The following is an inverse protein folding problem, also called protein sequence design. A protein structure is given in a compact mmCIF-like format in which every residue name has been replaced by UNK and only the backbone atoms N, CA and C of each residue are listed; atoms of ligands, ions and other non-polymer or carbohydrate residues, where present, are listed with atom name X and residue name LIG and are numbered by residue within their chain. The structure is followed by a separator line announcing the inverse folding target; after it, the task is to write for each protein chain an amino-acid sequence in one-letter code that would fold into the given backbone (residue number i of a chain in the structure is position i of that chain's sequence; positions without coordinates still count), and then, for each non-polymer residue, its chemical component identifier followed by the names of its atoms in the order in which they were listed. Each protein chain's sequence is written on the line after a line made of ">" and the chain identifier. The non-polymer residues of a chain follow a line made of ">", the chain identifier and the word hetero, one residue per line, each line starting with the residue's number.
data_IF_445443694498
#
_entry.id   IF_445443694498
#
_cell.length_a   1.000
_cell.length_b   1.000
_cell.length_c   1.000
_cell.angle_alpha   90.00
_cell.angle_beta   90.00
_cell.angle_gamma   90.00
#
_symmetry.space_group_name_H-M   'P 1'
#
loop_
_entity.id
_entity.type
_entity.pdbx_description
1 polymer ?
#
# COMPACT_ATOMS: atom_id res chain seq x y z
N UNK A 1 2.08 7.37 -20.22
CA UNK A 1 1.20 6.04 -20.13
C UNK A 1 0.49 6.27 -18.93
N UNK A 2 -0.88 6.39 -18.73
CA UNK A 2 -1.62 6.06 -17.40
C UNK A 2 -1.91 4.82 -16.33
N UNK A 3 -0.35 4.64 -15.80
CA UNK A 3 -0.63 4.25 -14.81
C UNK A 3 -1.69 3.87 -14.13
N UNK A 4 -2.69 2.40 -13.95
CA UNK A 4 -4.05 2.45 -13.50
C UNK A 4 -3.15 2.47 -11.63
N UNK A 5 -3.65 3.12 -10.80
CA UNK A 5 -3.12 2.87 -9.69
C UNK A 5 -4.07 2.20 -8.58
N UNK A 6 -3.73 1.08 -7.86
CA UNK A 6 -3.81 0.03 -7.31
C UNK A 6 -5.13 0.09 -6.31
N UNK A 7 -5.98 0.15 -6.76
CA UNK A 7 -7.61 0.11 -5.93
C UNK A 7 -7.34 0.33 -4.18
N UNK A 8 -6.61 -0.88 -3.70
CA UNK A 8 -6.54 -1.03 -2.69
C UNK A 8 -4.93 -0.46 -2.06
N UNK A 9 -4.49 -0.18 -2.80
CA UNK A 9 -3.31 1.02 -2.17
C UNK A 9 -4.19 2.01 -2.39
N UNK A 10 -4.88 2.80 -2.85
CA UNK A 10 -5.39 4.06 -3.06
C UNK A 10 -6.17 4.33 -1.87
N UNK A 11 -7.06 2.97 -1.30
CA UNK A 11 -8.18 3.61 -0.01
C UNK A 11 -7.38 3.20 1.18
N UNK A 12 -6.49 2.08 1.06
CA UNK A 12 -5.30 2.07 2.25
C UNK A 12 -4.59 3.68 2.49
N UNK A 13 -4.28 4.48 1.45
CA UNK A 13 -3.59 5.40 2.03
C UNK A 13 -4.50 6.75 2.34
N UNK A 14 -5.92 6.69 1.90
CA UNK A 14 -7.22 7.02 2.30
C UNK A 14 -7.02 7.39 3.71
N UNK A 15 -7.42 5.98 3.86
CA UNK A 15 -8.24 5.88 5.50
C UNK A 15 -7.03 5.91 6.80
N UNK A 16 -5.73 5.61 6.07
CA UNK A 16 -4.31 6.13 6.94
C UNK A 16 -4.51 7.30 7.07
N UNK A 17 -3.99 7.95 6.75
CA UNK A 17 -4.29 9.85 6.56
C UNK A 17 -5.47 10.04 7.58
N UNK A 18 -6.48 10.09 7.15
CA UNK A 18 -7.91 9.93 7.77
C UNK A 18 -7.81 9.42 9.20
N UNK A 19 -7.32 8.23 9.60
CA UNK A 19 -7.20 7.77 10.95
C UNK A 19 -6.09 8.70 11.62
N UNK A 20 -4.36 8.54 11.48
CA UNK A 20 -3.20 9.19 11.69
C UNK A 20 -3.47 10.86 11.89
N UNK A 21 -4.48 11.86 11.19
CA UNK A 21 -5.54 12.92 11.10
C UNK A 21 -6.17 13.36 12.46
N UNK A 22 -6.50 12.13 13.18
CA UNK A 22 -7.63 12.29 14.19
C UNK A 22 -7.45 11.32 14.94
N UNK A 23 -5.85 10.91 15.92
CA UNK A 23 -5.64 10.15 16.52
C UNK A 23 -5.75 10.75 17.86
N UNK A 24 -7.49 10.67 18.22
CA UNK A 24 -7.49 11.30 19.55
C UNK A 24 -7.38 10.20 21.37
N UNK A 25 -6.68 9.55 21.07
CA UNK A 25 -6.11 8.73 21.94
C UNK A 25 -4.41 8.31 21.88
N UNK A 26 -4.18 7.54 22.85
CA UNK A 26 -2.10 7.12 22.56
C UNK A 26 -2.68 5.89 22.04
N UNK A 27 -1.77 5.97 20.96
CA UNK A 27 -1.92 4.58 19.73
C UNK A 27 -0.37 3.82 19.59
N UNK A 28 -0.44 2.72 19.68
CA UNK A 28 0.89 1.96 18.68
C UNK A 28 1.26 1.99 17.96
N UNK A 29 2.18 2.51 17.13
CA UNK A 29 2.67 1.64 16.08
C UNK A 29 3.91 1.70 15.74
N UNK A 30 3.89 -0.01 14.48
CA UNK A 30 5.01 -0.36 14.20
C UNK A 30 6.31 0.77 13.45
N UNK A 31 7.71 -0.05 13.65
CA UNK A 31 8.75 1.60 13.06
C UNK A 31 8.09 2.04 11.53
N UNK A 32 7.00 1.02 10.58
CA UNK A 32 7.26 1.42 9.18
C UNK A 32 5.99 2.30 9.53
N UNK A 33 4.99 2.17 9.81
CA UNK A 33 3.60 2.90 10.06
C UNK A 33 3.80 4.09 11.02
N UNK A 34 4.76 4.30 11.89
CA UNK A 34 5.73 5.61 12.63
C UNK A 34 6.15 6.50 11.60
N UNK A 35 7.23 5.95 10.78
CA UNK A 35 7.47 6.85 9.73
C UNK A 35 6.37 7.35 8.73
N UNK A 36 5.83 7.05 8.56
CA UNK A 36 4.41 7.34 7.53
C UNK A 36 3.64 8.43 8.83
N UNK A 37 3.03 8.12 9.78
CA UNK A 37 2.74 8.75 10.90
C UNK A 37 3.12 10.50 10.40
N UNK A 38 4.56 10.11 11.17
CA UNK A 38 5.39 11.40 11.71
C UNK A 38 4.92 12.46 10.31
N UNK A 39 5.07 11.86 8.66
CA UNK A 39 4.84 12.80 7.86
C UNK A 39 3.47 13.26 7.56
N UNK A 40 2.73 12.65 8.14
CA UNK A 40 1.04 12.89 8.35
C UNK A 40 0.49 14.02 9.65
N UNK A 41 1.25 13.98 10.39
CA UNK A 41 0.96 14.44 11.89
C UNK A 41 2.22 14.72 12.32
N UNK A 42 2.99 15.82 12.48
CA UNK A 42 4.36 15.89 12.92
C UNK A 42 4.62 16.00 14.42
N UNK A 43 2.87 16.21 15.01
CA UNK A 43 2.68 16.12 16.80
C UNK A 43 2.40 14.96 17.38
N UNK A 44 2.76 13.73 16.22
CA UNK A 44 2.18 12.53 17.03
C UNK A 44 2.80 11.84 18.54
N UNK A 45 4.10 12.50 18.62
CA UNK A 45 4.71 11.73 19.64
C UNK A 45 4.42 11.98 20.98
N UNK A 46 3.17 12.96 21.02
CA UNK A 46 2.64 13.08 22.73
C UNK A 46 1.47 11.65 22.49
N UNK A 47 1.04 11.10 21.25
CA UNK A 47 -0.11 10.39 21.24
C UNK A 47 0.71 8.42 21.02
N UNK A 48 1.84 8.62 21.30
CA UNK A 48 2.74 7.13 20.60
C UNK A 48 2.67 6.30 22.40
N UNK A 49 2.13 4.85 22.09
CA UNK A 49 2.67 4.16 23.04
C UNK A 49 3.93 3.13 21.84
N UNK A 50 5.35 3.00 22.66
CA UNK A 50 6.13 2.08 22.79
C UNK A 50 6.05 1.20 22.93
N UNK A 51 5.26 0.00 21.81
CA UNK A 51 5.90 -1.66 22.06
C UNK A 51 6.10 -2.54 20.91
N UNK A 52 7.37 -3.26 21.39
CA UNK A 52 8.48 -3.78 20.73
C UNK A 52 7.28 -4.76 19.60
N UNK A 53 7.91 -4.83 18.70
CA UNK A 53 7.51 -5.92 17.15
C UNK A 53 5.85 -6.74 17.32
N UNK A 54 5.25 -5.69 17.16
CA UNK A 54 3.43 -6.34 16.89
C UNK A 54 3.08 -5.66 15.86
N UNK A 55 2.02 -6.65 15.53
CA UNK A 55 0.73 -6.09 14.13
C UNK A 55 0.30 -4.84 14.61
N UNK A 56 0.72 -3.43 14.32
CA UNK A 56 -0.11 -2.41 14.65
C UNK A 56 -1.25 -2.02 14.15
N UNK A 57 -2.30 -1.08 14.89
CA UNK A 57 -3.56 -0.90 14.36
C UNK A 57 -4.02 -0.22 12.98
N UNK A 58 -2.99 0.08 12.25
CA UNK A 58 -2.56 0.58 11.01
C UNK A 58 -2.60 -1.28 10.10
N UNK A 59 -1.22 -1.77 10.44
CA UNK A 59 -1.70 -3.19 9.81
C UNK A 59 -2.78 -3.90 10.02
N UNK A 60 -3.85 -4.31 10.36
CA UNK A 60 -4.96 -4.55 10.99
C UNK A 60 -5.86 -3.91 9.63
N UNK A 61 -5.30 -2.51 9.73
CA UNK A 61 -6.40 -1.36 8.94
C UNK A 61 -5.96 -1.87 7.58
N UNK A 62 -5.19 -2.22 7.07
CA UNK A 62 -4.62 -2.32 5.67
C UNK A 62 -4.77 -3.75 5.25
N UNK A 63 -4.36 -4.46 6.05
CA UNK A 63 -5.37 -6.10 6.16
C UNK A 63 -6.73 -6.23 5.71
N UNK A 64 -7.52 -5.69 6.79
CA UNK A 64 -8.93 -5.37 6.56
C UNK A 64 -9.53 -4.71 5.32
N UNK A 65 -8.32 -3.80 4.74
CA UNK A 65 -9.28 -3.14 3.51
C UNK A 65 -8.92 -4.19 2.42
N UNK A 66 -7.29 -4.75 2.30
CA UNK A 66 -6.70 -5.94 1.30
C UNK A 66 -8.15 -6.94 1.33
N UNK A 67 -8.39 -8.05 2.27
CA UNK A 67 -9.34 -9.03 2.34
C UNK A 67 -10.95 -8.18 1.91
N UNK A 68 -11.05 -7.36 2.16
CA UNK A 68 -12.65 -6.58 2.44
C UNK A 68 -12.58 -6.46 0.69
N UNK A 69 -11.49 -5.87 -0.19
CA UNK A 69 -11.68 -6.41 -1.63
C UNK A 69 -12.93 -6.33 -2.16
N UNK A 70 -13.66 -6.16 -3.20
CA UNK A 70 -14.72 -6.15 -4.10
C UNK A 70 -14.56 -5.99 -5.67
N UNK A 71 -13.64 -5.32 -5.65
CA UNK A 71 -13.34 -5.20 -7.30
C UNK A 71 -12.43 -6.44 -7.80
N UNK A 72 -12.38 -6.27 -9.27
CA UNK A 72 -11.24 -6.50 -10.21
C UNK A 72 -9.76 -7.25 -9.66
N UNK A 73 -9.38 -8.10 -9.87
CA UNK A 73 -7.56 -8.55 -9.13
C UNK A 73 -7.01 -7.70 -10.34
N UNK A 74 -7.28 -8.31 -11.75
CA UNK A 74 -6.20 -7.71 -12.50
C UNK A 74 -6.00 -6.39 -12.25
N UNK A 75 -6.59 -5.39 -12.05
CA UNK A 75 -6.71 -4.27 -11.54
C UNK A 75 -5.25 -4.00 -10.21
N UNK A 76 -4.89 -5.00 -9.50
CA UNK A 76 -3.97 -4.86 -8.46
C UNK A 76 -2.44 -5.03 -8.38
N UNK A 77 -1.55 -4.07 -7.83
CA UNK A 77 -0.10 -4.49 -7.85
C UNK A 77 0.07 -5.85 -7.39
N UNK A 78 1.22 -5.90 -7.88
CA UNK A 78 2.14 -7.45 -7.79
C UNK A 78 1.55 -7.71 -6.42
N UNK A 79 2.10 -6.88 -5.05
CA UNK A 79 1.63 -7.22 -4.28
C UNK A 79 0.64 -7.47 -3.31
N UNK A 80 -0.34 -6.70 -3.49
CA UNK A 80 -1.91 -6.65 -3.63
C UNK A 80 -2.69 -8.59 -4.06
N UNK A 81 -1.72 -8.70 -5.58
CA UNK A 81 -2.27 -9.97 -5.94
C UNK A 81 -1.49 -10.89 -5.78
N UNK A 82 -0.23 -10.67 -4.64
CA UNK A 82 0.28 -12.26 -4.00
C UNK A 82 -0.47 -12.20 -2.71
N UNK A 83 -1.08 -11.46 -2.81
CA UNK A 83 -2.13 -11.49 -1.08
C UNK A 83 -3.70 -11.95 -1.53
N UNK A 84 -4.01 -12.06 -2.24
CA UNK A 84 -5.36 -12.49 -2.86
C UNK A 84 -5.05 -13.64 -4.03
N UNK A 85 -3.90 -13.87 -4.18
CA UNK A 85 -3.84 -15.20 -5.23
C UNK A 85 -4.98 -16.31 -5.09
N UNK A 86 -5.53 -16.76 -4.15
CA UNK A 86 -7.22 -17.32 -4.05
C UNK A 86 -8.19 -17.01 -4.82
N UNK A 87 -7.67 -15.72 -5.48
CA UNK A 87 -8.71 -15.04 -5.82
C UNK A 87 -8.78 -14.71 -7.65
N UNK A 88 -7.67 -15.12 -7.83
CA UNK A 88 -7.68 -15.23 -9.10
C UNK A 88 -7.30 -16.24 -10.16
N UNK A 89 -8.75 -16.17 -11.40
CA UNK A 89 -9.21 -16.83 -11.74
C UNK A 89 -8.22 -17.25 -13.16
N UNK A 90 -8.13 -18.37 -13.86
CA UNK A 90 -7.78 -18.46 -14.93
C UNK A 90 -7.76 -17.62 -15.88
N UNK A 91 -8.96 -16.56 -16.09
CA UNK A 91 -9.32 -16.04 -17.28
C UNK A 91 -8.44 -14.65 -16.84
N UNK A 92 -7.99 -14.20 -15.49
CA UNK A 92 -7.59 -12.98 -15.20
C UNK A 92 -6.32 -12.87 -15.72
N UNK A 93 -5.80 -14.38 -15.58
CA UNK A 93 -3.94 -14.25 -15.97
C UNK A 93 -3.08 -13.63 -17.04
N UNK A 94 -4.09 -14.00 -18.52
CA UNK A 94 -3.51 -13.33 -19.79
C UNK A 94 -3.33 -11.73 -19.38
N UNK A 95 -4.40 -11.36 -19.03
CA UNK A 95 -4.31 -9.78 -18.41
C UNK A 95 -3.58 -9.57 -17.52
N UNK A 96 -3.41 -10.12 -16.72
CA UNK A 96 -2.07 -9.80 -15.96
C UNK A 96 -1.02 -9.81 -16.56
N UNK A 97 -0.85 -10.31 -17.25
CA UNK A 97 0.25 -10.97 -17.90
C UNK A 97 1.29 -9.68 -18.64
N UNK A 98 -0.05 -9.39 -19.51
CA UNK A 98 0.09 -8.51 -20.39
C UNK A 98 0.86 -7.46 -19.77
N UNK A 99 -0.11 -6.89 -18.66
CA UNK A 99 0.16 -5.14 -17.93
C UNK A 99 1.47 -5.67 -17.15
N UNK A 100 1.95 -6.50 -16.99
CA UNK A 100 3.13 -6.60 -16.07
C UNK A 100 4.55 -6.90 -16.86
N UNK A 101 4.04 -7.63 -18.31
CA UNK A 101 5.38 -7.24 -19.39
C UNK A 101 5.51 -5.80 -19.77
N UNK A 102 4.49 -4.83 -19.89
CA UNK A 102 4.37 -3.45 -20.03
C UNK A 102 5.24 -2.59 -18.98
N UNK A 103 4.57 -3.28 -17.56
CA UNK A 103 5.77 -2.57 -16.38
C UNK A 103 6.71 -2.90 -16.76
N UNK A 104 7.48 -4.19 -16.99
CA UNK A 104 8.87 -4.43 -17.10
C UNK A 104 9.30 -4.04 -18.13
N UNK A 105 9.03 -3.52 -19.29
CA UNK A 105 9.16 -2.70 -20.58
C UNK A 105 9.57 -1.38 -20.50
N UNK A 106 8.63 -0.80 -19.91
CA UNK A 106 9.17 0.50 -19.20
C UNK A 106 10.13 0.86 -17.87
N UNK A 107 10.62 0.10 -17.16
CA UNK A 107 11.32 0.08 -16.13
C UNK A 107 12.76 -0.15 -16.57
N UNK A 108 13.02 -1.09 -17.74
CA UNK A 108 14.06 -1.32 -18.75
C UNK A 108 14.26 0.26 -19.24
N UNK A 109 13.56 1.16 -19.69
CA UNK A 109 13.29 2.21 -20.12
C UNK A 109 13.40 3.55 -19.56
N UNK A 110 13.26 3.64 -18.35
CA UNK A 110 13.72 4.52 -17.50
C UNK A 110 14.43 4.20 -16.27
N UNK A 111 15.76 4.61 -16.38
CA UNK A 111 17.14 5.03 -15.00
C UNK A 111 16.62 5.30 -14.22
N UNK A 112 14.99 5.99 -13.89
CA UNK A 112 14.92 7.03 -12.91
C UNK A 112 13.66 6.72 -12.30
N UNK A 113 12.74 6.07 -12.08
CA UNK A 113 11.89 5.41 -11.43
C UNK A 113 11.76 4.38 -10.21
N UNK A 114 12.91 4.59 -9.55
CA UNK A 114 13.13 3.48 -8.44
C UNK A 114 12.05 3.71 -7.35
N UNK A 115 11.26 4.25 -7.04
CA UNK A 115 10.00 4.82 -6.35
C UNK A 115 8.91 4.34 -6.60
N UNK A 116 8.45 3.93 -8.20
CA UNK A 116 7.38 3.60 -8.60
C UNK A 116 7.56 2.01 -8.62
N UNK A 117 9.15 1.83 -8.80
CA UNK A 117 8.94 0.20 -8.85
C UNK A 117 8.72 -0.11 -7.70
N UNK A 118 9.26 0.32 -6.40
CA UNK A 118 9.21 -0.28 -5.31
C UNK A 118 7.94 -0.02 -4.59
N UNK A 119 6.90 0.46 -4.91
CA UNK A 119 5.84 1.18 -5.06
C UNK A 119 4.81 -0.20 -5.56
N UNK A 120 5.22 -0.63 -6.26
CA UNK A 120 4.44 -2.09 -7.58
C UNK A 120 5.00 -3.42 -6.75
N UNK A 121 6.14 -3.41 -5.97
CA UNK A 121 6.97 -4.55 -6.15
C UNK A 121 6.83 -4.49 -4.47
N UNK A 122 6.84 -4.29 -3.44
CA UNK A 122 6.66 -3.75 -1.99
C UNK A 122 5.49 -3.57 -1.92
N UNK A 123 4.52 -2.86 -2.62
CA UNK A 123 3.18 -2.65 -2.04
C UNK A 123 3.15 -1.77 -0.83
N UNK A 124 2.97 -0.73 -0.70
CA UNK A 124 1.91 -0.07 0.78
C UNK A 124 1.98 1.37 -0.42
N UNK A 125 1.13 1.82 -0.10
CA UNK A 125 0.85 3.07 -0.23
C UNK A 125 1.41 4.29 0.72
N UNK A 126 2.76 3.98 0.75
CA UNK A 126 3.80 4.91 0.94
C UNK A 126 3.32 6.65 0.80
N UNK A 127 3.41 7.18 2.01
CA UNK A 127 3.03 8.75 1.86
C UNK A 127 4.47 9.26 1.35
N UNK A 128 4.76 8.72 -0.45
CA UNK A 128 6.07 9.53 -0.74
C UNK A 128 6.04 10.85 -0.71
N UNK A 129 6.78 11.24 -0.11
CA UNK A 129 7.15 13.23 0.35
C UNK A 129 7.18 13.48 -1.58
N UNK A 130 6.22 14.60 -1.69
CA UNK A 130 6.72 15.56 -2.49
C UNK A 130 8.28 16.69 -2.05
#
# INVERSE_FOLDING_TARGET
>A
MKIKKCPICEKIREEKEKRLKNLGKKVHLCKNHLKEAFTVNPNILELLEFEDNKECPICTLEKEITYAFQGEVKDLCLYHLRMLRDRIKDEDYEEIVERWKEYEKHLKEMDEQVELILDLLTGCGRIIRK
#
